data_IF_808475940325
#
_entry.id   IF_808475940325
#
_cell.length_a   1.000
_cell.length_b   1.000
_cell.length_c   1.000
_cell.angle_alpha   90.00
_cell.angle_beta   90.00
_cell.angle_gamma   90.00
#
_symmetry.space_group_name_H-M   'P 1'
#
loop_
_entity.id
_entity.type
_entity.pdbx_description
1 polymer ?
#
# COMPACT_ATOMS: atom_id res chain seq x y z
N UNK A 1 -11.41 32.91 5.61
CA UNK A 1 -10.69 33.33 4.55
C UNK A 1 -9.71 32.33 3.95
N UNK A 2 -9.02 32.50 2.55
CA UNK A 2 -8.88 31.81 1.81
C UNK A 2 -7.19 32.40 2.03
N UNK A 3 -6.11 31.20 2.53
CA UNK A 3 -4.83 31.78 2.68
C UNK A 3 -4.26 32.48 1.36
N UNK A 4 -2.93 33.39 1.36
CA UNK A 4 -2.36 33.88 0.60
C UNK A 4 -1.68 33.02 -0.54
N UNK A 5 -1.60 33.62 -1.57
CA UNK A 5 -0.80 32.17 -2.47
C UNK A 5 0.94 31.43 -2.41
N UNK A 6 1.13 32.08 -1.55
CA UNK A 6 2.41 31.72 -0.34
C UNK A 6 2.32 30.75 0.12
N UNK A 7 1.31 30.38 1.11
CA UNK A 7 1.14 29.63 2.14
C UNK A 7 0.16 28.70 1.52
N UNK A 8 -0.70 29.05 0.19
CA UNK A 8 -1.33 27.91 -0.78
C UNK A 8 -0.41 27.30 -1.15
N UNK A 9 0.52 27.80 -1.59
CA UNK A 9 1.83 26.66 -3.02
C UNK A 9 2.44 25.74 -1.75
N UNK A 10 2.84 26.27 -0.31
CA UNK A 10 3.74 25.51 0.78
C UNK A 10 2.63 24.19 0.96
N UNK A 11 1.28 24.60 1.46
CA UNK A 11 0.49 23.18 1.74
C UNK A 11 0.21 22.54 0.82
N UNK A 12 -0.27 22.95 -0.27
CA UNK A 12 -0.20 22.27 -1.65
C UNK A 12 0.74 21.05 -1.97
N UNK A 13 1.99 21.49 -2.17
CA UNK A 13 3.41 20.82 -2.40
C UNK A 13 3.94 19.69 -1.09
N UNK A 14 3.39 19.93 -0.03
CA UNK A 14 3.76 19.36 0.85
C UNK A 14 2.75 18.59 1.25
N UNK A 15 1.37 18.77 1.10
CA UNK A 15 0.04 17.43 1.20
C UNK A 15 -0.03 16.77 -0.23
N UNK A 16 0.66 16.85 -1.09
CA UNK A 16 0.53 16.11 -2.41
C UNK A 16 1.49 14.65 -2.74
N UNK A 17 2.84 15.77 -2.45
CA UNK A 17 4.38 15.16 -2.79
C UNK A 17 5.09 15.32 -1.45
N UNK A 18 4.79 15.64 -0.10
CA UNK A 18 5.77 15.34 0.78
C UNK A 18 6.82 16.09 1.17
N UNK A 19 7.18 17.19 0.03
CA UNK A 19 8.28 18.15 -0.33
C UNK A 19 7.61 19.80 -0.44
N UNK A 20 8.62 20.47 0.09
CA UNK A 20 8.38 21.91 0.24
C UNK A 20 8.24 22.18 -1.61
N UNK A 21 7.98 23.24 -2.05
CA UNK A 21 8.36 23.77 -3.83
C UNK A 21 9.28 24.07 -3.76
N UNK A 22 9.60 24.26 -5.17
CA UNK A 22 10.63 25.19 -5.82
C UNK A 22 10.20 26.40 -5.54
N UNK A 23 11.91 27.33 -5.40
CA UNK A 23 11.55 28.92 -5.86
C UNK A 23 10.51 28.92 -7.09
N UNK A 24 11.02 28.30 -8.00
CA UNK A 24 11.12 28.98 -9.06
C UNK A 24 9.02 28.07 -9.50
N UNK A 25 8.79 27.47 -9.04
CA UNK A 25 7.13 26.78 -8.93
C UNK A 25 5.99 27.84 -8.28
N UNK A 26 7.12 28.39 -7.04
CA UNK A 26 6.01 29.20 -5.93
C UNK A 26 5.82 30.96 -7.01
N UNK A 27 6.88 31.01 -7.58
CA UNK A 27 6.91 32.46 -7.74
C UNK A 27 5.69 32.28 -9.22
N UNK A 28 6.02 30.89 -10.12
CA UNK A 28 5.25 31.09 -11.27
C UNK A 28 4.08 31.06 -11.00
N UNK A 29 3.30 30.25 -9.96
CA UNK A 29 1.90 30.19 -9.28
C UNK A 29 1.67 31.68 -8.99
N UNK A 30 2.66 32.10 -7.71
CA UNK A 30 1.94 34.02 -7.05
C UNK A 30 2.17 34.65 -8.49
N UNK A 31 2.96 34.69 -10.21
CA UNK A 31 3.05 35.40 -10.75
C UNK A 31 1.53 35.37 -11.78
N UNK A 32 1.18 33.98 -11.72
CA UNK A 32 -0.28 33.77 -12.62
C UNK A 32 -1.41 34.30 -11.79
N UNK A 33 -1.61 35.47 -12.60
CA UNK A 33 -3.20 35.87 -11.94
C UNK A 33 -3.97 35.59 -12.92
N UNK A 34 -4.27 34.72 -13.82
CA UNK A 34 -5.16 33.75 -14.42
C UNK A 34 -6.53 33.10 -14.09
N UNK A 35 -7.14 33.28 -14.14
CA UNK A 35 -8.65 31.61 -14.28
C UNK A 35 -7.68 30.28 -13.81
N UNK A 36 -8.11 29.63 -12.83
CA UNK A 36 -7.13 28.38 -12.81
C UNK A 36 -5.96 28.36 -12.33
N UNK A 37 -5.30 29.44 -12.30
CA UNK A 37 -3.75 28.89 -11.33
C UNK A 37 -4.13 28.41 -10.67
N UNK A 38 -4.97 28.16 -9.57
CA UNK A 38 -4.38 27.18 -8.40
C UNK A 38 -4.84 25.79 -8.70
N UNK A 39 -5.81 25.55 -9.56
CA UNK A 39 -5.89 23.99 -10.18
C UNK A 39 -4.87 23.70 -10.89
N UNK A 40 -3.86 24.70 -12.14
CA UNK A 40 -2.81 24.28 -12.69
C UNK A 40 -1.42 24.12 -11.61
N UNK A 41 -1.29 24.80 -10.24
CA UNK A 41 -0.48 24.25 -9.43
C UNK A 41 -0.75 22.88 -9.10
N UNK A 42 -2.20 22.31 -8.53
CA UNK A 42 -2.54 21.38 -8.03
C UNK A 42 -1.77 20.32 -9.53
N UNK A 43 -1.89 20.69 -10.76
CA UNK A 43 -2.16 19.79 -11.58
C UNK A 43 -0.75 19.28 -11.45
N UNK A 44 0.23 20.37 -11.34
CA UNK A 44 1.80 20.59 -11.52
C UNK A 44 2.35 19.28 -10.16
N UNK A 45 1.66 19.33 -9.67
CA UNK A 45 2.23 18.67 -7.80
C UNK A 45 1.66 17.17 -8.38
N UNK A 46 0.60 16.64 -8.86
CA UNK A 46 0.22 15.49 -8.98
C UNK A 46 0.68 14.78 -10.33
N UNK A 47 1.25 15.82 -10.92
CA UNK A 47 1.79 15.08 -12.36
C UNK A 47 3.47 14.60 -11.75
N UNK A 48 3.84 15.27 -10.34
CA UNK A 48 5.39 14.74 -10.03
C UNK A 48 5.67 13.08 -9.53
N UNK A 49 6.77 12.37 -10.13
CA UNK A 49 7.36 11.15 -9.14
C UNK A 49 7.00 11.31 -7.65
N UNK A 50 7.41 12.70 -7.08
CA UNK A 50 6.98 12.45 -5.60
C UNK A 50 5.71 12.04 -4.93
N UNK A 51 4.91 11.86 -5.99
CA UNK A 51 2.91 12.25 -5.78
C UNK A 51 3.29 10.59 -5.43
N UNK A 52 3.49 9.77 -6.26
CA UNK A 52 3.23 8.48 -6.02
C UNK A 52 4.19 8.00 -4.67
N UNK A 53 5.39 8.66 -4.86
CA UNK A 53 6.64 8.27 -3.69
C UNK A 53 5.53 8.56 -1.92
N UNK A 54 5.04 9.61 -2.01
CA UNK A 54 4.63 9.78 -1.10
C UNK A 54 3.26 9.37 -0.54
N UNK A 55 2.61 9.19 -1.47
CA UNK A 55 1.15 8.37 -0.96
C UNK A 55 1.38 7.33 -1.41
N UNK A 56 2.19 6.34 -1.79
CA UNK A 56 2.90 4.76 -1.73
C UNK A 56 3.23 4.44 -0.49
N UNK A 57 3.97 5.12 0.33
CA UNK A 57 4.00 5.44 1.75
C UNK A 57 3.07 4.64 3.06
N UNK A 58 2.15 5.58 2.68
CA UNK A 58 0.73 5.44 3.39
C UNK A 58 0.11 3.72 3.18
N UNK A 59 0.36 2.95 1.82
CA UNK A 59 -0.03 1.83 1.15
C UNK A 59 0.88 1.01 1.56
N UNK A 60 1.93 1.13 1.31
CA UNK A 60 3.14 0.45 1.96
C UNK A 60 3.35 0.19 3.70
N UNK A 61 2.62 0.86 4.67
CA UNK A 61 2.57 0.48 5.79
C UNK A 61 1.32 -0.26 6.15
N UNK A 62 0.34 0.15 5.38
CA UNK A 62 -0.78 -1.35 5.36
C UNK A 62 -0.79 -2.20 5.09
N UNK A 63 0.32 -2.29 3.97
CA UNK A 63 0.78 -3.63 3.22
C UNK A 63 1.48 -4.51 4.25
N UNK A 64 2.21 -3.84 5.07
CA UNK A 64 3.56 -3.89 6.30
C UNK A 64 4.83 -4.07 5.72
N UNK A 65 5.29 -3.61 4.08
CA UNK A 65 5.99 -3.26 3.79
C UNK A 65 7.58 -3.66 4.44
N UNK A 66 8.32 -4.09 4.57
CA UNK A 66 9.64 -4.07 4.83
C UNK A 66 10.96 -4.85 3.97
N UNK A 67 11.84 -4.12 3.76
CA UNK A 67 13.31 -4.61 2.90
C UNK A 67 13.81 -6.00 3.65
N UNK A 68 13.39 -6.81 5.14
CA UNK A 68 13.62 -7.61 6.02
C UNK A 68 12.61 -8.38 6.33
N UNK A 69 13.37 -9.52 6.65
CA UNK A 69 13.02 -11.05 6.83
C UNK A 69 11.72 -10.75 8.18
N UNK A 70 12.21 -10.45 9.24
CA UNK A 70 10.82 -9.76 10.41
C UNK A 70 11.15 -11.25 11.50
N UNK A 71 12.06 -11.58 11.54
CA UNK A 71 12.13 -12.71 12.97
C UNK A 71 13.43 -12.50 13.44
N UNK A 72 13.94 -13.19 14.58
CA UNK A 72 15.23 -12.76 15.10
C UNK A 72 16.47 -12.41 14.63
N UNK A 73 16.52 -13.27 13.05
CA UNK A 73 17.75 -13.12 12.33
C UNK A 73 17.52 -11.77 11.63
N UNK A 74 16.38 -11.76 11.01
CA UNK A 74 16.15 -10.60 10.48
C UNK A 74 16.95 -10.00 8.90
N UNK A 75 17.19 -11.13 8.28
CA UNK A 75 18.18 -10.60 7.05
C UNK A 75 17.15 -10.03 6.08
N UNK A 76 18.10 -9.01 5.15
CA UNK A 76 17.54 -8.96 4.29
C UNK A 76 17.05 -9.14 3.11
N UNK A 77 15.72 -8.86 2.71
CA UNK A 77 15.31 -9.79 1.61
C UNK A 77 14.95 -8.71 0.10
N UNK A 78 14.91 -9.10 -1.08
CA UNK A 78 14.55 -8.65 -2.17
C UNK A 78 12.88 -8.60 -2.13
N UNK A 79 12.28 -7.13 -1.85
CA UNK A 79 10.62 -7.33 -2.38
C UNK A 79 10.64 -5.61 -2.58
N UNK A 80 12.13 -5.31 -2.89
CA UNK A 80 11.51 -3.24 -3.57
C UNK A 80 10.58 -3.31 -4.76
N UNK A 81 10.63 -4.58 -5.37
CA UNK A 81 9.15 -4.54 -6.66
C UNK A 81 8.74 -4.20 -6.23
N UNK A 82 7.85 -4.62 -5.16
CA UNK A 82 6.31 -4.51 -4.84
C UNK A 82 6.50 -2.68 -4.28
N UNK A 83 7.53 -2.35 -3.74
CA UNK A 83 7.43 -0.55 -3.43
C UNK A 83 7.32 0.13 -4.83
N UNK A 84 8.06 -0.50 -5.41
CA UNK A 84 8.08 0.17 -7.12
C UNK A 84 6.68 0.26 -7.54
N UNK A 85 6.13 -0.69 -7.94
CA UNK A 85 4.78 -1.40 -8.14
C UNK A 85 3.73 -0.30 -7.38
N UNK A 86 4.05 0.25 -6.15
CA UNK A 86 2.65 1.14 -5.50
C UNK A 86 2.91 2.30 -5.98
N UNK A 87 4.27 2.84 -5.93
CA UNK A 87 4.25 3.87 -6.49
C UNK A 87 3.72 4.20 -7.88
N UNK A 88 4.29 3.76 -8.60
CA UNK A 88 3.89 3.57 -10.37
C UNK A 88 2.69 3.65 -10.28
N UNK A 89 1.71 2.95 -9.58
CA UNK A 89 -0.01 2.69 -9.17
C UNK A 89 -0.22 4.20 -8.99
N UNK A 90 0.31 4.65 -7.96
CA UNK A 90 -0.64 5.83 -7.94
C UNK A 90 0.10 7.11 -8.47
N UNK A 91 1.15 6.94 -9.20
CA UNK A 91 1.36 7.98 -10.44
C UNK A 91 1.02 7.93 -11.80
N UNK A 92 0.50 6.71 -12.18
CA UNK A 92 -0.47 6.20 -13.00
C UNK A 92 -2.19 6.55 -13.08
N UNK A 93 -1.87 6.92 -11.07
CA UNK A 93 -3.94 6.94 -11.48
C UNK A 93 -4.29 5.60 -11.41
N UNK A 94 -4.23 4.09 -11.19
CA UNK A 94 -4.58 3.07 -11.34
C UNK A 94 -5.62 3.01 -10.85
N UNK A 95 -6.89 2.37 -11.27
CA UNK A 95 -8.34 2.35 -11.01
C UNK A 95 -8.18 1.16 -9.78
N UNK A 96 -8.84 1.77 -8.60
CA UNK A 96 -8.58 1.11 -7.16
C UNK A 96 -8.98 -0.07 -7.18
N UNK A 97 -10.38 -0.41 -7.73
CA UNK A 97 -10.45 -2.03 -8.33
C UNK A 97 -8.89 -3.19 -9.22
N UNK A 98 -9.10 -2.28 -10.07
CA UNK A 98 -7.48 -2.75 -10.42
C UNK A 98 -6.20 -2.78 -9.77
N UNK A 99 -5.91 -2.25 -9.14
CA UNK A 99 -4.77 -2.22 -7.59
C UNK A 99 -5.31 -3.27 -6.47
N UNK A 100 -6.42 -3.17 -6.52
CA UNK A 100 -7.08 -4.34 -5.50
C UNK A 100 -6.59 -5.82 -6.13
N UNK A 101 -7.44 -5.90 -7.61
CA UNK A 101 -7.08 -7.43 -7.98
C UNK A 101 -6.02 -7.62 -8.43
N UNK A 102 -4.87 -7.47 -8.32
CA UNK A 102 -3.70 -6.92 -9.18
C UNK A 102 -3.03 -7.28 -7.47
N UNK A 103 -3.34 -6.91 -6.68
CA UNK A 103 -2.51 -7.28 -5.65
C UNK A 103 -3.27 -8.67 -4.89
N UNK A 104 -4.03 -8.90 -4.84
CA UNK A 104 -4.86 -9.95 -4.40
C UNK A 104 -4.97 -11.38 -5.35
N UNK A 105 -4.54 -11.20 -6.28
CA UNK A 105 -5.15 -12.39 -7.80
C UNK A 105 -4.18 -11.65 -8.94
N UNK A 106 -3.37 -11.20 -8.62
CA UNK A 106 -2.52 -10.69 -9.83
C UNK A 106 -1.61 -11.75 -11.31
N UNK A 107 -1.86 -12.93 -10.09
CA UNK A 107 -1.03 -14.66 -10.63
C UNK A 107 -2.62 -15.37 -11.70
N UNK A 108 -3.26 -15.16 -11.27
CA UNK A 108 -4.64 -15.39 -11.64
C UNK A 108 -5.68 -14.91 -12.88
N UNK A 109 -4.83 -13.44 -13.28
CA UNK A 109 -5.25 -12.77 -14.50
C UNK A 109 -4.56 -13.57 -15.83
N UNK A 110 -5.40 -13.66 -16.52
CA UNK A 110 -5.14 -14.42 -17.95
C UNK A 110 -4.19 -13.59 -18.90
N UNK A 111 -3.12 -14.17 -18.92
CA UNK A 111 -1.82 -13.92 -19.20
C UNK A 111 -1.34 -12.97 -18.48
N UNK A 112 -1.05 -12.67 -17.32
CA UNK A 112 -0.52 -11.66 -16.30
C UNK A 112 0.75 -11.25 -16.37
N UNK A 113 0.77 -10.16 -16.85
CA UNK A 113 2.13 -9.14 -16.78
C UNK A 113 3.30 -9.29 -15.72
N UNK A 114 4.44 -8.99 -15.62
CA UNK A 114 5.70 -8.65 -14.70
C UNK A 114 4.97 -8.19 -13.23
N UNK A 115 4.97 -6.89 -14.09
CA UNK A 115 4.13 -6.26 -12.79
C UNK A 115 3.09 -6.81 -11.52
N UNK A 116 1.85 -7.26 -12.82
CA UNK A 116 0.51 -8.15 -12.02
C UNK A 116 1.40 -9.07 -11.36
N UNK A 117 2.12 -9.95 -11.59
CA UNK A 117 2.98 -10.92 -10.86
C UNK A 117 3.55 -9.99 -9.71
N UNK A 118 4.23 -9.16 -9.34
CA UNK A 118 5.06 -8.37 -8.63
C UNK A 118 3.71 -7.75 -7.86
N UNK A 119 2.76 -7.35 -7.83
CA UNK A 119 1.58 -6.85 -7.03
C UNK A 119 0.96 -7.62 -5.83
N UNK A 120 1.02 -8.85 -6.66
CA UNK A 120 0.65 -10.16 -5.83
C UNK A 120 2.02 -10.18 -4.20
N UNK A 121 3.17 -9.38 -4.44
CA UNK A 121 3.93 -9.49 -3.26
C UNK A 121 3.15 -9.06 -2.28
N UNK A 122 2.19 -8.45 -2.39
CA UNK A 122 1.26 -7.55 -0.79
C UNK A 122 1.33 -9.26 -0.34
N UNK A 123 0.90 -10.23 -0.30
CA UNK A 123 1.24 -11.79 0.24
C UNK A 123 2.00 -11.96 0.80
N UNK A 124 3.44 -11.37 0.05
CA UNK A 124 4.75 -11.89 0.70
C UNK A 124 5.55 -11.01 1.52
N UNK A 125 4.82 -9.34 1.96
CA UNK A 125 5.32 -8.74 3.21
C UNK A 125 4.97 -9.66 4.19
N UNK A 126 4.27 -10.92 4.96
CA UNK A 126 4.75 -11.77 5.86
C UNK A 126 6.28 -11.35 5.93
N UNK A 127 6.05 -11.99 7.29
CA UNK A 127 7.35 -12.36 7.93
C UNK A 127 8.10 -14.13 7.53
N UNK A 128 9.25 -13.81 7.11
CA UNK A 128 9.91 -14.96 6.73
C UNK A 128 10.83 -15.86 7.78
N UNK A 129 10.72 -16.84 8.24
CA UNK A 129 11.52 -17.46 9.36
C UNK A 129 12.71 -18.28 8.31
N UNK A 130 14.18 -17.79 8.76
CA UNK A 130 15.64 -18.98 8.54
C UNK A 130 16.11 -19.23 9.57
N UNK A 131 15.41 -19.60 10.84
CA UNK A 131 16.22 -20.23 11.81
C UNK A 131 16.37 -21.59 11.66
N UNK A 132 17.01 -22.18 12.15
CA UNK A 132 17.53 -23.47 12.27
C UNK A 132 16.43 -24.14 13.54
N UNK A 133 16.11 -25.24 13.36
CA UNK A 133 15.07 -25.94 14.48
C UNK A 133 14.28 -25.56 14.29
N UNK A 134 13.53 -25.15 13.75
CA UNK A 134 12.20 -24.51 13.72
C UNK A 134 11.12 -25.37 12.86
N UNK A 135 9.92 -25.76 12.84
CA UNK A 135 8.74 -26.36 12.44
C UNK A 135 8.15 -25.26 10.89
N UNK A 136 8.50 -25.54 10.03
CA UNK A 136 8.16 -25.05 8.70
C UNK A 136 6.94 -24.83 8.48
N UNK A 137 6.28 -25.95 8.75
CA UNK A 137 5.11 -25.99 8.67
C UNK A 137 4.26 -24.89 9.44
N UNK A 138 4.42 -24.62 11.26
CA UNK A 138 4.70 -23.77 11.69
C UNK A 138 4.28 -22.35 11.12
N UNK A 139 5.53 -22.18 10.55
CA UNK A 139 5.65 -20.58 9.76
C UNK A 139 5.22 -20.53 8.30
N UNK A 140 4.31 -21.64 7.83
CA UNK A 140 3.50 -21.76 6.54
C UNK A 140 2.26 -21.33 6.75
N UNK A 141 1.70 -21.85 8.36
CA UNK A 141 0.48 -21.68 8.92
C UNK A 141 0.39 -19.76 9.48
N UNK A 142 1.59 -19.17 10.14
CA UNK A 142 1.47 -17.89 10.53
C UNK A 142 1.42 -17.03 9.41
N UNK A 143 2.11 -17.49 8.18
CA UNK A 143 2.01 -16.65 7.34
C UNK A 143 0.91 -16.79 6.57
N UNK A 144 -0.06 -17.78 6.29
CA UNK A 144 -1.52 -17.72 6.11
C UNK A 144 -2.10 -16.99 6.60
N UNK A 145 -2.04 -17.21 8.24
CA UNK A 145 -2.75 -16.46 9.10
C UNK A 145 -2.88 -15.08 9.14
N UNK A 146 -1.55 -14.48 8.86
CA UNK A 146 -1.01 -12.78 8.44
C UNK A 146 -1.73 -12.55 7.26
N UNK A 147 -1.85 -13.03 6.46
CA UNK A 147 -2.59 -12.54 5.07
C UNK A 147 -4.14 -12.71 5.21
N UNK A 148 -4.53 -13.57 5.81
CA UNK A 148 -5.33 -13.31 5.82
C UNK A 148 -6.56 -12.09 6.80
N UNK A 149 -5.44 -12.13 8.12
CA UNK A 149 -6.09 -10.93 9.41
C UNK A 149 -5.31 -9.47 8.38
N UNK A 150 -4.23 -9.27 7.47
CA UNK A 150 -3.92 -8.16 6.97
C UNK A 150 -5.22 -7.71 5.61
N UNK A 151 -5.05 -8.71 5.14
CA UNK A 151 -6.15 -8.35 3.65
C UNK A 151 -7.76 -8.29 4.43
N UNK A 152 -8.04 -8.84 4.96
CA UNK A 152 -9.53 -8.01 5.85
C UNK A 152 -9.56 -6.94 6.57
N UNK A 153 -8.14 -6.43 7.04
CA UNK A 153 -8.09 -5.45 7.94
C UNK A 153 -7.76 -4.12 7.04
N UNK A 154 -7.00 -4.38 5.70
CA UNK A 154 -6.91 -3.25 5.06
C UNK A 154 -8.25 -3.06 3.71
N UNK A 155 -8.57 -3.78 3.53
CA UNK A 155 -9.82 -4.13 2.32
C UNK A 155 -11.05 -3.87 2.93
N UNK A 156 -11.38 -4.56 4.14
CA UNK A 156 -12.65 -4.64 5.08
C UNK A 156 -13.03 -3.55 5.88
N UNK A 157 -11.31 -3.39 6.37
CA UNK A 157 -11.37 -2.55 8.07
C UNK A 157 -12.02 -3.40 9.10
N UNK A 158 -11.91 -4.83 9.13
CA UNK A 158 -12.08 -5.47 9.96
C UNK A 158 -11.43 -6.21 10.73
N UNK A 159 -11.53 -6.32 12.13
CA UNK A 159 -10.02 -6.87 12.38
C UNK A 159 -11.20 -8.90 12.80
N UNK A 160 -10.44 -9.40 11.93
CA UNK A 160 -10.72 -10.91 11.65
C UNK A 160 -10.11 -11.78 12.36
N UNK A 161 -9.25 -11.28 12.91
CA UNK A 161 -8.11 -12.03 13.56
C UNK A 161 -8.78 -12.58 15.24
N UNK A 162 -9.63 -12.20 15.41
CA UNK A 162 -11.19 -12.68 16.52
C UNK A 162 -11.14 -13.84 16.16
N UNK A 163 -11.86 -14.04 14.84
CA UNK A 163 -12.67 -15.47 14.85
C UNK A 163 -11.76 -16.33 14.59
N UNK A 164 -10.45 -16.25 14.66
CA UNK A 164 -9.21 -17.38 14.26
C UNK A 164 -9.74 -18.70 15.82
N UNK A 165 -9.97 -18.24 16.80
CA UNK A 165 -10.06 -18.64 17.82
C UNK A 165 -11.75 -19.20 18.61
N UNK A 166 -12.51 -17.88 18.14
CA UNK A 166 -14.09 -18.62 18.11
C UNK A 166 -14.75 -17.39 17.58
N UNK A 167 -16.07 -17.73 17.19
CA UNK A 167 -17.18 -16.74 16.59
C UNK A 167 -16.44 -15.43 16.86
N UNK A 168 -16.67 -13.94 16.13
CA UNK A 168 -16.60 -12.81 15.91
C UNK A 168 -17.05 -12.31 17.15
N UNK A 169 -16.87 -11.67 18.46
CA UNK A 169 -18.00 -11.07 19.54
C UNK A 169 -18.60 -9.76 18.77
N UNK A 170 -18.70 -9.06 17.56
CA UNK A 170 -19.40 -7.70 17.17
C UNK A 170 -19.59 -7.79 16.01
N UNK A 171 -18.63 -8.87 14.96
CA UNK A 171 -18.97 -8.85 13.13
C UNK A 171 -19.58 -9.89 13.40
N UNK A 172 -20.18 -10.33 12.05
CA UNK A 172 -21.11 -11.28 11.70
C UNK A 172 -20.06 -12.40 11.11
N UNK A 173 -18.84 -12.70 11.69
CA UNK A 173 -17.66 -13.82 11.42
C UNK A 173 -17.63 -14.47 11.54
N UNK A 174 -17.87 -15.72 11.51
CA UNK A 174 -17.66 -17.22 12.37
C UNK A 174 -16.64 -17.60 12.24
N UNK A 175 -15.93 -18.33 13.06
CA UNK A 175 -14.85 -19.36 13.25
C UNK A 175 -14.95 -19.72 11.29
N UNK A 176 -15.72 -20.69 11.51
CA UNK A 176 -16.02 -21.43 10.36
C UNK A 176 -15.30 -20.42 8.79
N UNK A 177 -15.89 -19.31 8.93
CA UNK A 177 -15.86 -18.12 7.52
C UNK A 177 -14.13 -17.70 7.98
N UNK A 178 -13.91 -17.89 8.85
CA UNK A 178 -12.41 -17.53 9.28
C UNK A 178 -11.50 -18.35 8.53
N UNK A 179 -12.02 -19.62 8.43
CA UNK A 179 -10.77 -20.95 8.10
C UNK A 179 -11.64 -21.36 6.57
N UNK A 180 -12.39 -20.53 5.90
CA UNK A 180 -13.04 -20.47 4.53
C UNK A 180 -11.60 -19.71 3.88
N UNK A 181 -11.80 -18.26 4.76
CA UNK A 181 -10.92 -17.65 3.90
C UNK A 181 -9.41 -17.90 4.21
N UNK A 182 -8.98 -18.44 4.93
CA UNK A 182 -7.78 -18.93 5.27
C UNK A 182 -7.29 -19.72 4.07
N UNK A 183 -8.70 -21.00 4.01
CA UNK A 183 -8.30 -21.99 2.63
C UNK A 183 -8.44 -21.23 1.69
N UNK A 184 -8.23 -19.91 1.19
CA UNK A 184 -8.20 -19.17 -0.22
C UNK A 184 -6.27 -18.79 -0.27
N UNK A 185 -6.21 -18.74 0.86
CA UNK A 185 -4.64 -17.90 0.60
C UNK A 185 -3.24 -19.10 1.75
N UNK A 186 -4.15 -20.36 1.82
CA UNK A 186 -3.02 -21.42 1.68
C UNK A 186 -2.11 -21.94 0.83
#
# INVERSE_FOLDING_TARGET
>A
PEADKNALARRVALDLTGLPPTPEETEAFISDSTSGAYQRYVQLQLNKPAFGEHWARMWLDLARYADSAGYADDPLRTIWGFRDYVISSFNENKPFDQFTIEQIAGDLLPNPTTEQLVATAFHRNTKTNSEGGTSDEEFRNEAVVDRVNTTMSVWMGTTMACAQCHTHKYDPITQEEYFKVFAIFN
#
